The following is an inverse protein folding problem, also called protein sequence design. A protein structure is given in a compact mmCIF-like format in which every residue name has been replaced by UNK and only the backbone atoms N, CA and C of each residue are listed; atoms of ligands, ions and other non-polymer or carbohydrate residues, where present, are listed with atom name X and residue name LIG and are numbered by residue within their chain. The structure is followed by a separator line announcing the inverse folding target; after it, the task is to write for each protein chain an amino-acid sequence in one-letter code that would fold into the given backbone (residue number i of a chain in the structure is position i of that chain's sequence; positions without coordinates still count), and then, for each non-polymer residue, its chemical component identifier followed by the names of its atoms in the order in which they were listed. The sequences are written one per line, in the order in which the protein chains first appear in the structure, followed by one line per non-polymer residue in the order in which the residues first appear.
data_IF_584090983741
#
_entry.id   IF_584090983741
#
_cell.length_a   1.000
_cell.length_b   1.000
_cell.length_c   1.000
_cell.angle_alpha   90.00
_cell.angle_beta   90.00
_cell.angle_gamma   90.00
#
_symmetry.space_group_name_H-M   'P 1'
#
loop_
_entity.id
_entity.type
_entity.pdbx_description
1 polymer ?
#
# COMPACT_ATOMS: atom_id res chain seq x y z
N UNK A 1 10.41 10.34 6.07
CA UNK A 1 10.83 8.72 5.82
C UNK A 1 10.78 7.98 4.45
N UNK A 2 11.20 7.01 4.30
CA UNK A 2 10.99 6.74 3.41
C UNK A 2 9.90 6.46 1.87
N UNK A 3 8.60 6.41 3.20
CA UNK A 3 7.07 6.39 2.45
C UNK A 3 7.08 8.06 2.24
N UNK A 4 7.82 8.91 2.85
CA UNK A 4 7.39 10.15 2.19
C UNK A 4 8.02 10.48 0.86
N UNK A 5 9.36 9.77 1.08
CA UNK A 5 10.20 10.07 -0.50
C UNK A 5 9.56 9.39 -1.60
N UNK A 6 8.91 7.92 -1.52
CA UNK A 6 7.61 7.90 -2.54
C UNK A 6 6.59 8.36 -2.83
N UNK A 7 6.35 9.15 -1.47
CA UNK A 7 4.90 9.74 -1.77
C UNK A 7 5.15 11.34 -2.45
N UNK A 8 6.38 11.98 -2.33
CA UNK A 8 6.62 12.82 -3.11
C UNK A 8 6.92 12.41 -4.39
N UNK A 9 7.98 11.52 -4.96
CA UNK A 9 7.50 11.06 -6.25
C UNK A 9 6.30 10.90 -6.89
N UNK A 10 5.40 10.24 -6.15
CA UNK A 10 4.08 9.74 -6.71
C UNK A 10 3.63 11.32 -7.33
N UNK A 11 3.43 11.88 -5.92
CA UNK A 11 2.86 13.26 -6.15
C UNK A 11 3.35 14.88 -7.27
N UNK A 12 4.69 14.40 -7.64
CA UNK A 12 5.56 14.84 -8.56
C UNK A 12 5.10 14.31 -10.05
N UNK A 13 4.62 13.38 -9.66
CA UNK A 13 3.84 12.59 -11.55
C UNK A 13 2.70 13.42 -10.93
N UNK A 14 1.95 13.72 -10.43
CA UNK A 14 0.50 14.60 -10.12
C UNK A 14 -0.61 13.19 -10.10
N UNK A 15 -0.20 12.65 -9.20
CA UNK A 15 -1.03 11.71 -8.23
C UNK A 15 -1.48 11.85 -7.12
N UNK A 16 -3.00 11.91 -6.80
CA UNK A 16 -2.96 12.92 -5.39
C UNK A 16 -2.51 11.75 -4.98
N UNK A 17 -1.98 11.43 -3.10
CA UNK A 17 -1.44 10.91 -2.54
C UNK A 17 -2.15 11.00 -0.90
N UNK A 18 -2.27 9.88 -0.51
CA UNK A 18 -2.93 10.07 0.77
C UNK A 18 -1.70 9.10 1.40
N UNK A 19 -1.21 9.89 2.74
CA UNK A 19 -0.19 9.01 3.37
C UNK A 19 -0.80 8.61 5.05
N UNK A 20 -1.28 7.84 5.44
CA UNK A 20 -1.44 7.28 6.84
C UNK A 20 -0.70 8.68 8.37
N UNK A 21 0.56 8.28 8.02
CA UNK A 21 1.00 9.48 9.24
C UNK A 21 1.17 10.66 8.97
N UNK A 22 1.17 11.28 7.88
CA UNK A 22 0.91 12.63 7.94
C UNK A 22 0.08 13.04 7.66
N UNK A 23 -1.06 12.52 7.93
CA UNK A 23 -2.63 12.75 8.44
C UNK A 23 -2.83 12.26 9.59
N UNK A 24 -2.25 11.50 10.45
CA UNK A 24 -2.47 11.12 11.82
C UNK A 24 -1.89 12.27 13.25
N UNK A 25 -0.75 12.90 12.67
CA UNK A 25 -0.11 13.67 13.62
C UNK A 25 -1.01 15.10 13.30
N UNK A 26 -2.26 15.79 12.14
CA UNK A 26 -2.67 16.77 12.18
C UNK A 26 -4.06 16.92 13.52
N UNK A 27 -4.79 15.63 13.89
CA UNK A 27 -5.88 15.47 14.16
C UNK A 27 -5.84 15.55 15.65
N UNK A 28 -4.29 16.13 16.23
CA UNK A 28 -4.17 15.86 17.92
C UNK A 28 -4.89 14.59 18.38
N UNK A 29 -6.62 14.09 18.19
CA UNK A 29 -6.69 12.71 19.01
C UNK A 29 -6.55 11.48 18.25
N UNK A 30 -5.68 11.15 19.01
CA UNK A 30 -4.67 8.94 18.00
C UNK A 30 -5.80 8.11 19.03
N UNK A 31 -6.98 8.12 19.47
CA UNK A 31 -7.95 6.87 19.52
C UNK A 31 -7.60 5.89 17.84
N UNK A 32 -8.25 4.91 18.44
CA UNK A 32 -8.59 3.94 17.57
C UNK A 32 -9.77 4.07 16.61
N UNK A 33 -10.32 4.64 17.28
CA UNK A 33 -11.82 5.29 16.86
C UNK A 33 -11.35 6.20 15.31
N UNK A 34 -10.99 7.36 15.45
CA UNK A 34 -10.29 8.15 15.00
C UNK A 34 -9.13 7.86 14.09
N UNK A 35 -8.22 6.87 14.00
CA UNK A 35 -7.53 6.29 13.49
C UNK A 35 -7.98 5.90 12.46
N UNK A 36 -9.10 5.16 12.98
CA UNK A 36 -9.52 3.77 11.84
C UNK A 36 -10.91 4.56 11.12
N UNK A 37 -11.66 5.31 11.77
CA UNK A 37 -12.08 6.12 11.02
C UNK A 37 -11.45 7.07 9.65
N UNK A 38 -10.47 7.51 10.20
CA UNK A 38 -9.71 8.13 8.85
C UNK A 38 -8.43 7.45 7.83
N UNK A 39 -8.12 6.47 8.41
CA UNK A 39 -7.32 5.71 7.14
C UNK A 39 -8.68 4.75 6.52
N UNK A 40 -9.91 4.28 7.48
CA UNK A 40 -10.73 4.06 6.03
C UNK A 40 -11.32 4.89 5.03
N UNK A 41 -11.66 6.29 5.74
CA UNK A 41 -11.63 7.24 4.56
C UNK A 41 -10.56 7.39 3.36
N UNK A 42 -8.89 7.38 3.95
CA UNK A 42 -7.81 7.17 2.86
C UNK A 42 -8.24 5.99 1.73
N UNK A 43 -8.33 4.92 2.77
CA UNK A 43 -8.64 3.74 1.92
C UNK A 43 -9.77 3.24 0.77
N UNK A 44 -10.85 3.34 1.03
CA UNK A 44 -12.02 3.47 0.71
C UNK A 44 -12.04 4.43 -0.38
N UNK A 45 -11.89 5.58 -0.47
CA UNK A 45 -11.44 6.55 -1.12
C UNK A 45 -10.77 6.50 -2.76
N UNK A 46 -9.12 6.06 -2.32
CA UNK A 46 -8.60 5.20 -2.97
C UNK A 46 -8.84 4.78 -4.69
N UNK A 47 -8.37 5.22 -5.45
CA UNK A 47 -8.40 4.26 -6.80
C UNK A 47 -7.32 3.07 -6.52
N UNK A 48 -6.09 3.32 -5.67
CA UNK A 48 -5.22 2.39 -6.01
C UNK A 48 -4.65 2.27 -4.63
N UNK A 49 -3.52 0.76 -4.00
CA UNK A 49 -2.95 1.12 -2.90
C UNK A 49 -1.45 1.05 -3.55
N UNK A 50 -0.50 1.54 -2.88
CA UNK A 50 0.79 1.13 -3.19
C UNK A 50 1.39 0.74 -1.81
N UNK A 51 1.86 -0.33 -1.37
CA UNK A 51 1.54 -0.84 -0.24
C UNK A 51 3.22 -1.10 0.20
N UNK A 52 3.88 -0.59 1.10
CA UNK A 52 5.54 -1.19 1.17
C UNK A 52 5.06 -2.88 1.94
N UNK A 53 6.23 -3.28 1.38
CA UNK A 53 6.27 -4.69 1.88
C UNK A 53 8.11 -4.83 2.10
N UNK A 54 8.87 -3.99 2.89
CA UNK A 54 9.90 -4.29 2.84
C UNK A 54 9.88 -4.31 4.67
N UNK A 55 10.70 -5.66 5.25
CA UNK A 55 11.13 -5.74 6.45
C UNK A 55 10.95 -7.28 7.04
N UNK A 56 11.31 -7.70 7.82
CA UNK A 56 10.92 -9.01 8.24
C UNK A 56 9.76 -9.42 7.92
N UNK A 57 8.44 -9.07 8.02
CA UNK A 57 7.26 -9.00 8.04
C UNK A 57 6.55 -7.90 7.66
N UNK A 58 5.24 -8.25 7.01
CA UNK A 58 4.53 -7.07 6.28
C UNK A 58 4.00 -6.22 7.59
N UNK A 59 3.50 -5.54 8.30
CA UNK A 59 3.11 -4.99 9.65
C UNK A 59 1.52 -5.60 9.42
N UNK A 60 1.11 -5.59 10.36
CA UNK A 60 -0.33 -6.00 10.34
C UNK A 60 -1.73 -4.70 10.09
N UNK A 61 -0.95 -3.95 10.09
CA UNK A 61 -2.16 -2.83 9.35
C UNK A 61 -1.79 -2.84 8.02
N UNK A 62 -0.34 -2.62 7.36
CA UNK A 62 -0.46 -2.78 5.82
C UNK A 62 -1.11 -3.88 5.32
N UNK A 63 -1.07 -5.26 5.89
CA UNK A 63 -1.45 -6.46 5.24
C UNK A 63 -3.25 -6.55 5.84
N UNK A 64 -3.97 -5.87 6.99
CA UNK A 64 -5.34 -5.52 6.74
C UNK A 64 -5.69 -4.60 5.43
N UNK A 65 -5.07 -3.66 5.67
CA UNK A 65 -5.72 -2.87 4.62
C UNK A 65 -5.76 -3.22 2.72
N UNK A 66 -4.39 -4.34 2.57
CA UNK A 66 -4.24 -5.36 1.12
C UNK A 66 -5.48 -5.63 1.44
N UNK A 67 -6.06 -6.40 2.36
CA UNK A 67 -7.30 -7.37 2.61
C UNK A 67 -8.40 -6.83 2.02
N UNK A 68 -8.85 -6.00 3.15
CA UNK A 68 -9.63 -5.19 2.78
C UNK A 68 -9.99 -4.21 1.00
N UNK A 69 -8.78 -3.73 1.07
CA UNK A 69 -8.97 -3.10 -0.32
C UNK A 69 -9.57 -4.46 -1.57
N UNK A 70 -8.71 -5.14 -1.54
CA UNK A 70 -9.36 -6.21 -2.36
C UNK A 70 -10.31 -6.43 -1.96
N UNK A 71 -11.05 -6.75 -1.35
CA UNK A 71 -12.26 -6.94 -0.82
C UNK A 71 -12.96 -5.59 -1.15
N UNK A 72 -12.81 -4.49 -1.38
CA UNK A 72 -13.38 -3.51 -2.03
C UNK A 72 -13.91 -3.61 -3.46
N UNK A 73 -12.42 -4.01 -3.65
CA UNK A 73 -12.49 -4.47 -5.14
C UNK A 73 -13.11 -5.19 -6.26
N UNK A 74 -13.85 -5.81 -5.03
CA UNK A 74 -14.48 -7.03 -5.43
C UNK A 74 -16.07 -6.36 -5.88
N UNK A 75 -16.58 -5.49 -5.27
CA UNK A 75 -17.96 -4.49 -5.12
C UNK A 75 -17.38 -3.23 -5.91
N UNK A 76 -16.56 -2.78 -5.44
CA UNK A 76 -16.15 -1.66 -6.55
C UNK A 76 -15.16 -1.46 -8.10
N UNK A 77 -16.19 -1.65 -8.84
CA UNK A 77 -15.37 -1.45 -10.06
C UNK A 77 -14.09 0.07 -10.69
N UNK A 78 -14.69 1.21 -9.60
CA UNK A 78 -13.62 2.59 -9.38
C UNK A 78 -12.30 1.80 -9.17
N UNK A 79 -12.34 0.90 -8.53
CA UNK A 79 -10.87 0.63 -8.00
C UNK A 79 -10.10 -0.43 -9.02
N UNK A 80 -8.69 0.49 -8.82
CA UNK A 80 -7.73 0.33 -10.19
C UNK A 80 -6.90 -1.13 -9.91
N UNK A 81 -5.82 -0.85 -8.36
CA UNK A 81 -5.53 -2.26 -8.20
C UNK A 81 -4.46 -2.14 -6.48
N UNK A 82 -4.04 -2.90 -6.62
CA UNK A 82 -3.13 -3.33 -5.30
C UNK A 82 -1.26 -3.41 -6.02
N UNK A 83 -0.27 -2.46 -5.76
CA UNK A 83 0.83 -2.70 -6.10
C UNK A 83 1.81 -2.88 -4.56
N UNK A 84 2.16 -4.05 -4.70
CA UNK A 84 3.32 -4.15 -3.68
C UNK A 84 4.73 -3.28 -4.00
N UNK A 85 5.35 -2.79 -2.83
CA UNK A 85 6.30 -2.22 -3.24
C UNK A 85 7.90 -2.54 -2.49
N UNK A 86 9.06 -3.76 -2.73
CA UNK A 86 9.79 -4.61 -2.15
C UNK A 86 10.61 -4.51 -2.43
N UNK A 87 11.64 -3.51 -2.15
CA UNK A 87 13.05 -3.47 -2.64
C UNK A 87 14.07 -3.58 -1.94
N UNK A 88 14.23 -4.50 -0.59
CA UNK A 88 14.83 -5.50 -0.15
C UNK A 88 14.81 -6.80 -0.36
N UNK A 89 14.71 -7.40 -1.28
CA UNK A 89 14.59 -8.86 -2.11
C UNK A 89 15.83 -9.81 -0.75
N UNK A 90 16.74 -9.22 -1.03
CA UNK A 90 17.62 -10.47 0.14
C UNK A 90 17.40 -10.29 1.14
N UNK A 91 16.51 -9.40 2.03
CA UNK A 91 16.02 -9.52 3.64
C UNK A 91 14.60 -10.84 3.55
N UNK A 92 13.97 -10.41 2.68
CA UNK A 92 12.71 -10.68 2.58
C UNK A 92 12.57 -12.66 1.72
N UNK A 93 13.27 -12.81 0.79
CA UNK A 93 13.45 -14.17 0.30
C UNK A 93 14.46 -15.36 0.45
N UNK A 94 15.08 -14.42 1.38
CA UNK A 94 16.60 -15.16 1.63
C UNK A 94 16.89 -16.34 2.08
N UNK A 95 16.52 -16.99 3.76
CA UNK A 95 16.22 -18.01 4.17
C UNK A 95 15.10 -18.12 5.00
N UNK A 96 14.95 -19.66 5.05
CA UNK A 96 13.88 -20.33 6.05
C UNK A 96 12.83 -19.67 6.73
N UNK A 97 11.56 -19.37 6.35
CA UNK A 97 10.88 -18.80 7.27
C UNK A 97 10.47 -17.39 6.88
N UNK A 98 11.51 -16.42 6.28
CA UNK A 98 10.92 -15.06 6.51
C UNK A 98 10.54 -14.57 5.03
N UNK A 99 9.42 -15.26 4.53
CA UNK A 99 8.61 -14.56 3.19
C UNK A 99 7.63 -13.84 3.38
N UNK A 100 7.53 -12.98 2.18
CA UNK A 100 5.96 -12.14 2.43
C UNK A 100 4.59 -13.50 2.66
N UNK A 101 3.72 -12.88 3.51
CA UNK A 101 2.63 -13.95 3.91
C UNK A 101 2.19 -14.61 2.62
N UNK A 102 1.61 -15.89 2.11
CA UNK A 102 1.19 -16.23 0.44
C UNK A 102 0.00 -15.56 0.64
N UNK A 103 -1.30 -15.26 1.46
CA UNK A 103 -2.65 -14.68 1.16
C UNK A 103 -2.26 -13.07 1.09
N UNK A 104 -1.49 -12.15 1.94
CA UNK A 104 -0.80 -10.99 1.45
C UNK A 104 -1.00 -11.05 0.15
N UNK A 105 0.57 -11.95 -0.34
CA UNK A 105 0.77 -11.86 -1.52
C UNK A 105 0.04 -12.08 -2.80
N UNK A 106 -1.15 -13.21 -2.21
CA UNK A 106 -2.40 -13.26 -3.22
C UNK A 106 -2.87 -12.26 -3.30
N UNK A 107 -3.69 -11.55 -2.34
CA UNK A 107 -4.84 -10.75 -2.94
C UNK A 107 -3.73 -9.55 -3.81
N UNK A 108 -2.32 -9.00 -3.41
CA UNK A 108 -1.94 -8.18 -4.55
C UNK A 108 -1.75 -8.84 -5.56
N UNK A 109 -1.42 -10.27 -6.24
CA UNK A 109 -1.33 -10.27 -7.50
C UNK A 109 -2.32 -10.59 -8.37
N UNK A 110 -4.19 -10.66 -7.35
CA UNK A 110 -5.09 -10.84 -7.51
C UNK A 110 -6.02 -9.68 -8.39
N UNK A 111 -5.04 -8.57 -7.99
CA UNK A 111 -5.58 -7.09 -8.38
C UNK A 111 -4.29 -6.43 -8.61
N UNK A 112 -3.21 -6.71 -9.30
CA UNK A 112 -2.13 -5.95 -9.65
C UNK A 112 -0.33 -6.83 -9.50
N UNK A 113 0.34 -6.00 -8.93
CA UNK A 113 1.87 -6.75 -8.65
C UNK A 113 2.84 -6.75 -7.57
N UNK A 114 3.48 -6.98 -7.28
CA UNK A 114 4.72 -6.93 -6.37
C UNK A 114 5.85 -5.85 -7.47
N UNK A 115 6.49 -5.01 -6.98
CA UNK A 115 7.24 -3.72 -7.67
C UNK A 115 8.65 -3.86 -6.71
N UNK A 116 9.64 -3.75 -7.79
CA UNK A 116 10.78 -3.65 -7.11
C UNK A 116 11.74 -2.30 -6.70
N UNK A 117 10.81 -1.49 -7.62
CA UNK A 117 11.28 0.20 -7.22
C UNK A 117 10.33 1.36 -7.39
N UNK A 118 10.65 2.30 -7.48
CA UNK A 118 9.35 3.03 -7.74
C UNK A 118 9.17 3.49 -9.32
N UNK A 119 9.92 2.98 -9.59
CA UNK A 119 10.18 3.38 -11.20
C UNK A 119 8.93 2.29 -11.76
N UNK A 120 8.93 1.28 -11.35
CA UNK A 120 7.41 -0.10 -11.90
C UNK A 120 6.52 0.78 -10.80
N UNK A 121 6.78 1.19 -9.68
CA UNK A 121 5.09 1.70 -9.33
C UNK A 121 4.84 2.65 -10.21
N UNK A 122 5.49 3.76 -10.89
CA UNK A 122 4.97 4.80 -11.76
C UNK A 122 4.76 4.17 -12.60
N UNK A 123 5.19 3.91 -12.90
CA UNK A 123 4.66 2.93 -14.56
C UNK A 123 3.38 2.09 -14.53
N UNK A 124 3.04 1.26 -13.56
CA UNK A 124 2.06 0.35 -13.00
C UNK A 124 0.88 1.42 -13.13
N UNK A 125 0.94 2.37 -12.18
CA UNK A 125 -0.05 3.49 -12.07
C UNK A 125 -0.64 4.51 -13.24
N UNK A 126 0.45 4.72 -14.20
CA UNK A 126 0.45 5.20 -15.40
C UNK A 126 -0.54 4.67 -16.08
N UNK A 127 -0.38 3.10 -16.25
CA UNK A 127 -1.12 2.53 -17.18
C UNK A 127 -2.68 2.16 -16.21
N UNK A 128 -2.70 2.42 -15.05
CA UNK A 128 -4.55 2.48 -14.92
C UNK A 128 -4.41 4.00 -15.15
N UNK A 129 -4.17 5.10 -15.75
CA UNK A 129 -4.76 6.29 -15.86
C UNK A 129 -5.79 6.53 -16.42
#
# INVERSE_FOLDING_TARGET
SFIDECAARLRAGGIDVFVPHENALAAGDTSAATIFAKDWRGLSGADAVVALLDGPMVDDGTACEIGIFYALMQTDSTKKGILGLLTDLRSTLGHEGHGLNLFVLGCIEAAGKVCSSMDEVAAALAEWG
#
